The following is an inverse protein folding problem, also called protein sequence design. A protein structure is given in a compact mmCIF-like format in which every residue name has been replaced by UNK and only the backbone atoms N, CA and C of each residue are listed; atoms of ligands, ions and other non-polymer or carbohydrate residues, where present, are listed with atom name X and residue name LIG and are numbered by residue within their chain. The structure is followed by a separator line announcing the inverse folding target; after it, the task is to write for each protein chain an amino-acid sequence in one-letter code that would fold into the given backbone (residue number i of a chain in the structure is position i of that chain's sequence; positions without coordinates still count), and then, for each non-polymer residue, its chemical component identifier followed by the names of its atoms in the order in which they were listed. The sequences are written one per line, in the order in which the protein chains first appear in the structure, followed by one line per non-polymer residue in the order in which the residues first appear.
data_IF_073567021292
#
_entry.id   IF_073567021292
#
_cell.length_a   1.000
_cell.length_b   1.000
_cell.length_c   1.000
_cell.angle_alpha   90.00
_cell.angle_beta   90.00
_cell.angle_gamma   90.00
#
_symmetry.space_group_name_H-M   'P 1'
#
loop_
_entity.id
_entity.type
_entity.pdbx_description
1 polymer ?
#
# COMPACT_ATOMS: atom_id res chain seq x y z
N UNK A 1 63.30 18.29 -25.52
CA UNK A 1 63.60 19.77 -25.45
C UNK A 1 62.84 20.59 -25.95
N UNK A 2 62.14 21.77 -24.96
CA UNK A 2 61.40 23.24 -25.65
C UNK A 2 60.14 22.44 -24.71
N UNK A 3 59.67 22.48 -24.07
CA UNK A 3 59.25 24.18 -22.92
C UNK A 3 57.80 24.18 -23.30
N UNK A 4 57.68 23.79 -21.55
CA UNK A 4 56.08 24.04 -21.00
C UNK A 4 56.06 25.50 -20.18
N UNK A 5 55.03 26.50 -20.87
CA UNK A 5 54.69 27.70 -19.78
C UNK A 5 53.56 27.95 -20.37
N UNK A 6 52.54 28.16 -20.15
CA UNK A 6 51.30 29.46 -20.19
C UNK A 6 50.01 28.56 -20.19
N UNK A 7 49.60 27.98 -18.86
CA UNK A 7 47.63 28.29 -18.94
C UNK A 7 47.77 27.73 -17.67
N UNK A 8 47.56 28.89 -16.80
CA UNK A 8 46.89 28.80 -15.47
C UNK A 8 46.50 30.54 -14.76
N UNK A 9 45.27 30.46 -15.94
CA UNK A 9 44.70 32.09 -15.36
C UNK A 9 43.01 32.02 -16.18
N UNK A 10 42.19 30.80 -16.09
CA UNK A 10 41.09 30.24 -16.05
C UNK A 10 40.01 29.60 -15.45
N UNK A 11 40.23 29.13 -14.43
CA UNK A 11 39.54 28.19 -13.77
C UNK A 11 39.06 28.75 -12.77
N UNK A 12 39.63 29.89 -12.18
CA UNK A 12 38.76 30.97 -10.60
C UNK A 12 37.60 31.66 -11.01
N UNK A 13 37.26 31.68 -11.86
CA UNK A 13 36.10 32.46 -12.52
C UNK A 13 35.02 31.49 -12.26
N UNK A 14 34.84 30.24 -13.10
CA UNK A 14 33.56 29.37 -13.40
C UNK A 14 33.34 28.79 -11.50
N UNK A 15 34.32 28.55 -11.06
CA UNK A 15 33.94 27.82 -9.49
C UNK A 15 33.04 29.05 -8.79
N UNK A 16 33.07 30.22 -8.54
CA UNK A 16 32.55 31.24 -8.15
C UNK A 16 30.93 31.18 -8.52
N UNK A 17 30.89 31.37 -9.63
CA UNK A 17 29.44 31.55 -10.21
C UNK A 17 28.64 30.17 -9.98
N UNK A 18 28.63 29.44 -10.06
CA UNK A 18 28.12 27.81 -10.05
C UNK A 18 27.98 27.74 -8.21
N UNK A 19 28.81 28.31 -7.62
CA UNK A 19 28.56 28.17 -6.14
C UNK A 19 27.30 29.02 -5.66
N UNK A 20 27.54 30.32 -6.37
CA UNK A 20 26.52 31.32 -5.87
C UNK A 20 25.22 30.76 -6.70
N UNK A 21 24.47 30.06 -8.05
CA UNK A 21 23.89 29.81 -8.21
C UNK A 21 23.36 28.81 -7.86
N UNK A 22 24.16 28.24 -7.14
CA UNK A 22 23.94 26.33 -6.06
C UNK A 22 23.11 27.09 -4.84
N UNK A 23 23.70 28.13 -4.14
CA UNK A 23 23.21 28.72 -3.16
C UNK A 23 21.57 29.62 -3.01
N UNK A 24 21.95 30.18 -4.30
CA UNK A 24 20.33 30.89 -4.65
C UNK A 24 19.22 29.98 -4.80
N UNK A 25 19.37 28.73 -5.46
CA UNK A 25 18.02 27.78 -5.82
C UNK A 25 18.36 26.98 -4.49
N UNK A 26 19.39 26.55 -3.62
CA UNK A 26 18.40 25.71 -2.52
C UNK A 26 18.22 27.16 -1.32
N UNK A 27 18.66 28.20 -1.46
CA UNK A 27 17.52 29.40 -0.46
C UNK A 27 16.02 29.66 -0.74
N UNK A 28 16.13 29.63 -2.55
CA UNK A 28 14.36 29.50 -3.02
C UNK A 28 13.92 28.32 -2.56
N UNK A 29 14.58 27.01 -2.70
CA UNK A 29 13.75 25.81 -2.45
C UNK A 29 12.94 26.31 -0.48
N UNK A 30 14.40 26.07 0.03
CA UNK A 30 14.03 26.72 1.83
C UNK A 30 13.19 27.42 1.74
N UNK A 31 12.88 28.46 1.17
CA UNK A 31 11.73 30.08 1.61
C UNK A 31 10.40 29.27 0.89
N UNK A 32 10.52 28.39 -0.42
CA UNK A 32 8.98 28.04 -0.84
C UNK A 32 8.74 26.91 -0.02
N UNK A 33 9.98 26.09 1.14
CA UNK A 33 9.38 25.01 1.87
C UNK A 33 9.37 25.65 3.01
N UNK A 34 9.51 26.47 3.69
CA UNK A 34 9.35 27.58 4.91
C UNK A 34 8.18 28.36 4.69
N UNK A 35 7.26 28.80 3.97
CA UNK A 35 6.73 29.49 3.63
C UNK A 35 5.12 28.90 3.72
N UNK A 36 5.37 27.22 2.68
CA UNK A 36 4.29 25.90 3.54
C UNK A 36 4.14 25.53 4.36
N UNK A 37 5.08 25.64 5.15
CA UNK A 37 4.87 25.44 6.64
C UNK A 37 4.38 26.28 7.49
N UNK A 38 3.87 27.67 7.28
CA UNK A 38 3.15 28.73 7.92
C UNK A 38 1.66 28.42 7.70
N UNK A 39 1.10 27.60 6.70
CA UNK A 39 -0.38 27.65 6.35
C UNK A 39 -1.08 25.93 7.36
N UNK A 40 -0.50 25.32 8.18
CA UNK A 40 -0.81 24.08 8.51
C UNK A 40 -1.83 24.57 9.46
N UNK A 41 -3.04 24.53 9.17
CA UNK A 41 -3.67 23.80 10.13
C UNK A 41 -3.77 23.81 11.30
N UNK A 42 -3.99 24.52 12.03
CA UNK A 42 -3.92 23.94 14.10
C UNK A 42 -4.68 22.94 13.99
N UNK A 43 -5.77 22.23 13.46
CA UNK A 43 -6.57 21.33 14.08
C UNK A 43 -6.13 19.80 14.02
N UNK A 44 -5.66 18.88 14.67
CA UNK A 44 -5.26 17.95 14.58
C UNK A 44 -5.89 17.04 13.99
N UNK A 45 -5.07 15.95 13.21
CA UNK A 45 -5.73 15.00 11.91
C UNK A 45 -6.08 13.77 13.04
N UNK A 46 -6.86 12.49 12.51
CA UNK A 46 -7.96 12.00 13.64
C UNK A 46 -7.21 10.66 12.93
N UNK A 47 -6.17 10.87 12.21
CA UNK A 47 -5.96 8.72 11.44
C UNK A 47 -4.38 9.25 11.17
N UNK A 48 -4.09 7.65 11.44
CA UNK A 48 -2.28 7.77 11.07
C UNK A 48 -2.41 7.60 9.09
N UNK A 49 -0.98 8.11 8.75
CA UNK A 49 -0.85 7.83 7.24
C UNK A 49 0.18 7.51 7.02
N UNK A 50 0.28 6.64 5.63
CA UNK A 50 1.34 5.87 5.79
C UNK A 50 1.43 5.12 4.47
N UNK A 51 2.93 4.53 4.06
CA UNK A 51 3.06 3.59 2.65
C UNK A 51 3.30 2.13 2.58
N UNK A 52 3.23 1.88 1.32
CA UNK A 52 3.81 0.40 1.44
C UNK A 52 5.21 0.52 1.41
N UNK A 53 6.03 -0.39 1.83
CA UNK A 53 7.13 -0.45 1.88
C UNK A 53 7.95 -0.48 0.80
N UNK A 54 7.28 -0.36 -1.13
CA UNK A 54 8.02 -0.34 -2.32
C UNK A 54 8.78 0.44 -2.29
N UNK A 55 10.01 0.07 -3.16
CA UNK A 55 11.03 0.99 -3.62
C UNK A 55 10.87 1.26 -5.40
N UNK A 56 11.07 2.24 -6.02
CA UNK A 56 10.97 2.55 -6.83
C UNK A 56 12.35 1.88 -8.07
N UNK A 57 13.12 1.31 -7.37
CA UNK A 57 13.85 0.37 -8.25
C UNK A 57 15.06 -0.90 -6.96
N UNK A 58 15.09 -1.60 -7.88
CA UNK A 58 15.77 -2.37 -6.99
C UNK A 58 17.61 -2.29 -6.47
N UNK A 59 17.85 -1.64 -5.81
CA UNK A 59 18.81 -0.57 -5.40
C UNK A 59 19.33 -0.65 -4.09
N UNK A 60 20.70 -0.44 -3.89
CA UNK A 60 20.42 -0.35 -1.88
C UNK A 60 20.43 1.20 -1.76
N UNK A 61 20.94 1.91 -3.03
CA UNK A 61 20.06 3.50 -2.87
C UNK A 61 18.63 3.87 -2.96
N UNK A 62 17.66 3.39 -3.95
CA UNK A 62 16.28 3.18 -3.59
C UNK A 62 15.96 2.77 -2.21
N UNK A 63 16.50 1.72 -1.57
CA UNK A 63 16.51 1.33 -0.54
C UNK A 63 16.53 2.35 0.53
N UNK A 64 17.36 3.08 0.93
CA UNK A 64 17.79 4.00 1.82
C UNK A 64 17.19 5.48 1.45
N UNK A 65 16.66 5.69 0.42
CA UNK A 65 16.04 7.21 0.14
C UNK A 65 14.08 6.98 0.16
N UNK A 66 13.92 5.30 0.02
CA UNK A 66 12.52 5.23 0.77
C UNK A 66 12.39 4.81 2.00
N UNK A 67 13.61 4.33 2.75
CA UNK A 67 13.29 4.32 3.98
C UNK A 67 13.81 5.71 4.76
N UNK A 68 14.33 6.76 4.12
CA UNK A 68 14.32 8.06 4.82
C UNK A 68 12.91 8.95 4.19
N UNK A 69 12.40 8.99 3.42
CA UNK A 69 11.07 8.90 2.95
C UNK A 69 10.16 9.07 3.76
N UNK A 70 10.38 7.53 4.33
CA UNK A 70 9.34 7.09 5.14
C UNK A 70 9.52 7.68 6.74
N UNK A 71 10.47 7.88 6.97
CA UNK A 71 10.67 8.26 8.45
C UNK A 71 10.29 9.84 8.37
N UNK A 72 9.99 10.81 7.34
CA UNK A 72 9.67 12.26 7.63
C UNK A 72 8.28 12.51 6.68
N UNK A 73 7.50 11.14 6.49
CA UNK A 73 6.27 11.41 5.75
C UNK A 73 5.43 10.36 5.98
N UNK A 74 5.63 9.09 6.84
CA UNK A 74 4.77 7.98 7.52
C UNK A 74 4.73 8.07 9.04
N UNK A 75 3.76 7.80 9.66
CA UNK A 75 3.81 7.23 11.40
C UNK A 75 3.22 5.90 10.98
N UNK A 76 2.85 5.10 9.67
CA UNK A 76 2.79 4.07 9.51
C UNK A 76 3.25 3.03 8.31
N UNK A 77 3.63 2.37 8.31
CA UNK A 77 3.62 1.45 6.81
C UNK A 77 3.05 -0.06 6.74
N UNK A 78 2.39 -0.13 5.66
CA UNK A 78 2.42 -1.42 5.38
C UNK A 78 2.99 -2.40 5.14
N UNK A 79 2.62 -3.68 4.85
CA UNK A 79 3.22 -4.73 4.60
C UNK A 79 2.69 -6.07 3.70
N UNK A 80 2.52 -6.35 2.78
CA UNK A 80 1.98 -7.05 2.15
C UNK A 80 2.36 -8.36 2.12
N UNK A 81 1.81 -9.48 2.04
CA UNK A 81 2.60 -11.11 1.79
C UNK A 81 1.27 -12.06 1.04
N UNK A 82 1.37 -11.92 0.22
CA UNK A 82 0.39 -12.73 -0.60
C UNK A 82 1.15 -14.45 -0.61
N UNK A 83 0.38 -14.99 -0.53
CA UNK A 83 0.67 -16.63 -0.77
C UNK A 83 1.26 -17.29 0.77
N UNK A 84 1.02 -18.11 0.68
CA UNK A 84 1.32 -19.09 1.92
C UNK A 84 2.63 -20.39 1.62
N UNK A 85 3.14 -20.50 2.68
CA UNK A 85 4.49 -21.39 2.89
C UNK A 85 3.43 -23.04 3.28
N UNK A 86 2.94 -22.91 2.46
CA UNK A 86 1.45 -24.33 2.61
C UNK A 86 2.18 -25.69 3.18
N UNK A 87 3.43 -26.36 2.75
CA UNK A 87 3.80 -27.19 3.78
C UNK A 87 4.74 -27.39 4.70
N UNK A 88 5.47 -26.43 4.82
CA UNK A 88 5.39 -25.90 5.94
C UNK A 88 4.50 -25.12 7.00
N UNK A 89 3.87 -24.35 6.99
CA UNK A 89 2.60 -24.52 7.86
C UNK A 89 1.88 -25.31 8.18
N UNK A 90 1.56 -26.04 7.37
CA UNK A 90 0.53 -27.53 7.66
C UNK A 90 1.48 -28.33 8.62
N UNK A 91 2.79 -28.37 7.74
CA UNK A 91 3.36 -29.81 8.71
C UNK A 91 4.35 -29.02 10.01
N UNK A 92 3.32 -27.51 10.50
CA UNK A 92 4.29 -26.96 11.57
C UNK A 92 5.52 -26.73 12.03
N UNK A 93 6.40 -26.72 10.29
CA UNK A 93 7.91 -26.28 10.06
C UNK A 93 7.92 -25.12 10.35
N UNK A 94 9.57 -24.69 10.51
CA UNK A 94 9.94 -23.48 10.23
C UNK A 94 9.66 -22.94 9.35
N UNK A 95 9.82 -21.43 8.74
CA UNK A 95 9.33 -21.23 7.24
C UNK A 95 10.63 -20.95 6.42
N UNK A 96 10.52 -20.98 4.90
CA UNK A 96 11.75 -21.39 4.57
C UNK A 96 13.13 -19.96 4.53
N UNK A 97 13.90 -20.19 4.42
CA UNK A 97 15.06 -19.34 4.75
C UNK A 97 15.21 -18.24 3.91
N UNK A 98 14.73 -17.65 2.55
CA UNK A 98 14.58 -17.22 1.48
C UNK A 98 12.97 -15.90 2.10
N UNK A 99 12.13 -16.92 2.30
CA UNK A 99 10.80 -16.12 2.93
C UNK A 99 11.20 -15.11 3.83
N UNK A 100 11.85 -15.87 5.23
CA UNK A 100 12.43 -15.33 6.26
C UNK A 100 13.03 -13.74 5.67
N UNK A 101 14.17 -14.25 4.90
CA UNK A 101 15.11 -13.33 4.48
C UNK A 101 14.37 -12.00 4.28
N UNK A 102 13.24 -12.53 3.28
CA UNK A 102 12.16 -11.60 2.92
C UNK A 102 11.59 -10.63 3.35
N UNK A 103 11.00 -10.97 4.59
CA UNK A 103 10.54 -10.48 5.29
C UNK A 103 11.05 -9.69 6.10
N UNK A 104 12.54 -10.31 6.88
CA UNK A 104 13.10 -9.33 7.56
C UNK A 104 13.51 -8.00 6.45
N UNK A 105 13.89 -7.92 5.32
CA UNK A 105 13.83 -6.98 4.44
C UNK A 105 12.74 -6.01 4.53
N UNK A 106 11.82 -6.79 4.40
CA UNK A 106 10.32 -5.85 4.68
C UNK A 106 9.59 -5.00 5.90
N UNK A 107 10.33 -5.86 7.20
CA UNK A 107 10.20 -5.21 8.59
C UNK A 107 11.02 -4.24 8.38
N UNK A 108 12.24 -4.18 7.67
CA UNK A 108 13.42 -3.47 7.95
C UNK A 108 13.44 -2.07 7.12
N UNK A 109 12.24 -1.68 6.69
CA UNK A 109 11.62 -0.26 6.54
C UNK A 109 11.15 0.08 6.68
N UNK A 110 10.41 -0.47 8.44
CA UNK A 110 9.47 0.16 9.18
C UNK A 110 10.33 1.31 9.92
N UNK A 111 9.54 2.53 9.80
CA UNK A 111 10.45 3.69 10.33
C UNK A 111 9.80 3.63 12.43
N UNK A 112 10.86 4.20 12.73
CA UNK A 112 10.90 4.00 14.36
C UNK A 112 9.69 5.30 14.27
N UNK A 113 9.37 4.17 15.57
CA UNK A 113 7.84 4.81 16.11
C UNK A 113 6.52 4.29 15.26
N UNK A 114 7.07 4.05 13.98
CA UNK A 114 5.25 3.69 13.09
C UNK A 114 4.76 2.67 13.17
N UNK A 115 3.91 2.87 13.39
CA UNK A 115 2.70 1.26 13.49
C UNK A 115 3.00 0.49 12.00
N UNK A 116 2.45 -0.52 12.39
CA UNK A 116 2.36 -1.63 11.33
C UNK A 116 1.02 -2.12 10.90
N UNK A 117 0.37 -1.86 9.93
CA UNK A 117 -0.47 -2.26 9.32
C UNK A 117 0.12 -3.53 8.32
N UNK A 118 -0.15 -4.81 8.31
CA UNK A 118 0.23 -6.12 7.89
C UNK A 118 -1.10 -6.73 7.18
N UNK A 119 -0.80 -6.77 5.99
CA UNK A 119 -1.71 -7.57 4.90
C UNK A 119 -1.38 -9.29 4.64
N UNK A 120 -2.54 -10.16 4.77
CA UNK A 120 -1.78 -11.46 4.42
C UNK A 120 -3.20 -12.29 3.75
N UNK A 121 -2.66 -13.21 2.87
CA UNK A 121 -3.43 -13.53 1.58
C UNK A 121 -3.41 -14.94 1.55
N UNK A 122 -4.21 -15.62 1.23
CA UNK A 122 -4.40 -17.35 0.95
C UNK A 122 -4.06 -17.16 -0.61
N UNK A 123 -4.62 -16.30 -1.34
CA UNK A 123 -4.53 -16.14 -2.59
C UNK A 123 -6.49 -15.62 -3.09
N UNK A 124 -6.78 -15.90 -4.15
CA UNK A 124 -7.51 -15.12 -4.88
C UNK A 124 -8.63 -16.05 -5.79
N UNK A 125 -8.90 -17.25 -5.02
CA UNK A 125 -9.75 -18.21 -5.37
C UNK A 125 -9.10 -19.69 -5.33
N UNK A 126 -7.98 -19.39 -5.24
CA UNK A 126 -7.11 -20.70 -5.45
C UNK A 126 -5.95 -20.67 -4.62
N UNK A 127 -5.39 -21.44 -3.94
CA UNK A 127 -4.48 -21.40 -2.88
C UNK A 127 -2.86 -21.04 -3.57
N UNK A 128 -2.32 -20.39 -3.20
CA UNK A 128 -1.33 -19.59 -3.27
C UNK A 128 -0.22 -19.78 -2.70
N UNK A 129 0.97 -20.13 -3.38
CA UNK A 129 2.27 -20.35 -2.46
C UNK A 129 2.96 -19.24 -2.75
N UNK A 130 3.78 -18.90 -1.21
CA UNK A 130 4.40 -17.74 -0.61
C UNK A 130 5.48 -17.56 -2.21
N UNK A 131 5.76 -16.45 -2.46
CA UNK A 131 6.75 -16.18 -3.35
C UNK A 131 7.81 -16.28 -3.48
N UNK A 132 8.49 -16.34 -2.48
CA UNK A 132 9.81 -17.06 -1.83
C UNK A 132 10.37 -18.07 -1.26
N UNK A 133 11.12 -19.24 -1.61
CA UNK A 133 11.35 -20.46 -1.05
C UNK A 133 10.56 -21.31 -0.54
N UNK A 134 9.14 -21.11 -1.30
CA UNK A 134 7.91 -21.85 -0.56
C UNK A 134 8.21 -23.16 -1.74
N UNK A 135 7.81 -24.65 -0.58
CA UNK A 135 7.72 -25.71 -1.66
C UNK A 135 6.71 -25.94 -2.06
N UNK A 136 6.50 -27.09 -3.23
CA UNK A 136 5.15 -27.34 -3.89
C UNK A 136 4.13 -27.16 -2.86
N UNK A 137 2.83 -27.27 -3.57
CA UNK A 137 1.63 -27.75 -2.65
C UNK A 137 1.95 -29.20 -1.96
N UNK A 138 1.34 -29.39 -1.04
CA UNK A 138 1.34 -30.56 -0.39
C UNK A 138 0.47 -31.76 -1.15
N UNK A 139 0.61 -32.60 -1.58
CA UNK A 139 -0.42 -33.81 -2.48
C UNK A 139 -1.52 -33.59 -1.61
N UNK A 140 -2.17 -33.66 -0.06
CA UNK A 140 -2.81 -33.32 0.78
C UNK A 140 -4.12 -32.00 0.96
N UNK A 141 -3.27 -31.07 0.18
CA UNK A 141 -4.25 -30.35 -0.02
C UNK A 141 -4.32 -29.58 -1.76
N UNK A 142 -3.88 -30.70 -2.66
CA UNK A 142 -4.32 -31.08 -3.85
C UNK A 142 -6.09 -30.98 -4.25
N UNK A 143 -6.72 -29.80 -4.99
CA UNK A 143 -7.52 -29.78 -5.11
C UNK A 143 -8.69 -29.61 -4.15
N UNK A 144 -7.88 -28.63 -3.12
CA UNK A 144 -8.51 -28.42 -1.77
C UNK A 144 -9.38 -27.20 -1.78
N UNK A 145 -10.40 -26.89 -1.37
CA UNK A 145 -11.17 -25.69 -1.24
C UNK A 145 -10.52 -24.48 -0.19
N UNK A 146 -10.97 -23.21 0.22
CA UNK A 146 -10.41 -22.66 1.80
C UNK A 146 -10.88 -23.11 2.81
N UNK A 147 -12.21 -24.12 2.63
CA UNK A 147 -12.92 -24.66 3.77
C UNK A 147 -12.39 -25.89 4.18
N UNK A 148 -11.73 -26.63 3.85
CA UNK A 148 -10.98 -27.62 4.12
C UNK A 148 -10.19 -27.40 5.17
N UNK A 149 -10.73 -28.43 6.66
CA UNK A 149 -10.31 -28.37 7.25
C UNK A 149 -8.31 -27.88 7.76
N UNK A 150 -7.26 -28.93 6.67
CA UNK A 150 -6.22 -28.79 6.82
C UNK A 150 -5.74 -27.29 6.24
N UNK A 151 -6.23 -27.33 5.00
CA UNK A 151 -6.25 -25.46 4.85
C UNK A 151 -6.22 -24.74 5.47
N UNK A 152 -7.65 -24.67 6.53
CA UNK A 152 -8.11 -23.75 7.43
C UNK A 152 -6.83 -23.86 8.31
N UNK A 153 -6.51 -24.84 8.95
CA UNK A 153 -4.89 -25.11 9.99
C UNK A 153 -3.76 -24.80 9.59
N UNK A 154 -3.43 -24.69 8.00
CA UNK A 154 -2.28 -24.53 7.55
C UNK A 154 -2.07 -22.92 7.32
N UNK A 155 -3.19 -22.16 7.00
CA UNK A 155 -3.46 -20.46 6.87
C UNK A 155 -3.62 -20.13 8.39
N UNK A 156 -4.15 -20.57 9.10
CA UNK A 156 -4.49 -19.75 11.19
C UNK A 156 -2.72 -20.25 11.23
N UNK A 157 -2.05 -21.02 11.22
CA UNK A 157 -0.13 -21.20 11.59
C UNK A 157 0.49 -20.17 11.08
N UNK A 158 -0.03 -19.84 9.59
CA UNK A 158 0.60 -18.81 9.03
C UNK A 158 0.64 -17.68 9.31
N UNK A 159 -0.71 -17.28 9.57
CA UNK A 159 -1.13 -15.78 10.76
C UNK A 159 -0.62 -15.80 11.81
N UNK A 160 -0.45 -16.64 12.79
CA UNK A 160 -0.07 -16.68 14.33
C UNK A 160 1.53 -16.47 13.69
N UNK A 161 2.55 -17.00 12.97
CA UNK A 161 3.59 -17.00 12.87
C UNK A 161 4.48 -15.37 11.96
N UNK A 162 2.91 -14.94 11.44
CA UNK A 162 3.08 -13.75 10.77
C UNK A 162 3.00 -12.75 11.84
N UNK A 163 1.81 -12.98 12.59
CA UNK A 163 1.92 -12.15 13.86
C UNK A 163 3.02 -11.97 15.14
N UNK A 164 3.65 -13.15 15.52
CA UNK A 164 4.74 -13.31 15.91
C UNK A 164 5.99 -12.68 15.23
N UNK A 165 6.12 -12.50 14.53
CA UNK A 165 7.21 -12.03 13.61
C UNK A 165 6.86 -10.38 12.84
N UNK A 166 6.37 -10.20 12.67
CA UNK A 166 5.94 -8.83 12.64
C UNK A 166 5.03 -7.73 13.53
N UNK A 167 4.78 -8.24 14.75
CA UNK A 167 3.98 -7.71 15.55
C UNK A 167 3.34 -6.31 15.07
N UNK A 168 2.02 -7.05 14.55
CA UNK A 168 1.16 -5.70 13.73
C UNK A 168 0.62 -4.65 14.52
N UNK A 169 0.10 -3.93 14.15
CA UNK A 169 -0.78 -3.05 14.97
C UNK A 169 -2.16 -3.55 14.24
N UNK A 170 -2.52 -3.61 13.08
CA UNK A 170 -2.94 -3.81 12.20
C UNK A 170 -3.00 -4.88 11.60
N UNK A 171 -3.85 -5.95 11.27
CA UNK A 171 -3.91 -6.97 10.52
C UNK A 171 -5.10 -7.15 9.55
N UNK A 172 -5.02 -7.74 8.64
CA UNK A 172 -5.80 -8.16 7.40
C UNK A 172 -5.18 -9.36 7.60
N UNK A 173 -6.84 -10.14 7.36
CA UNK A 173 -6.76 -11.35 6.88
C UNK A 173 -6.74 -11.76 5.29
N UNK A 174 -6.91 -11.04 4.38
CA UNK A 174 -7.40 -11.25 3.59
C UNK A 174 -7.39 -9.73 2.28
N UNK A 175 -6.87 -10.17 1.32
CA UNK A 175 -6.50 -8.75 0.24
C UNK A 175 -7.26 -8.98 -0.80
N UNK A 176 -8.11 -7.68 -0.60
CA UNK A 176 -9.02 -7.47 -1.72
C UNK A 176 -9.95 -9.01 -2.16
N UNK A 177 -10.81 -9.16 -0.92
CA UNK A 177 -11.34 -10.46 -0.49
C UNK A 177 -12.77 -10.75 -1.73
N UNK A 178 -13.26 -9.89 -1.95
CA UNK A 178 -14.50 -9.50 -2.61
C UNK A 178 -13.72 -9.58 -4.45
N UNK A 179 -12.27 -9.66 -4.55
CA UNK A 179 -12.43 -10.65 -6.05
C UNK A 179 -12.73 -11.94 -6.79
N UNK A 180 -12.53 -12.76 -5.06
CA UNK A 180 -13.01 -14.27 -4.99
C UNK A 180 -14.32 -14.21 -5.64
N UNK A 181 -15.21 -13.55 -5.58
CA UNK A 181 -16.11 -13.67 -5.85
C UNK A 181 -16.41 -13.77 -7.44
N UNK A 182 -15.62 -13.07 -8.33
CA UNK A 182 -15.18 -13.46 -9.37
C UNK A 182 -15.15 -14.84 -10.08
N UNK A 183 -14.45 -15.47 -9.26
CA UNK A 183 -13.99 -17.27 -9.32
C UNK A 183 -14.92 -17.89 -9.03
N UNK A 184 -16.32 -17.79 -8.42
CA UNK A 184 -17.58 -18.20 -8.31
C UNK A 184 -18.02 -18.28 -7.02
N UNK A 185 -19.30 -18.27 -6.81
CA UNK A 185 -20.23 -18.42 -5.81
C UNK A 185 -19.59 -19.18 -4.36
N UNK A 186 -19.32 -20.43 -5.16
CA UNK A 186 -19.24 -21.93 -4.19
C UNK A 186 -17.58 -21.27 -3.98
N UNK A 187 -16.60 -20.52 -4.95
CA UNK A 187 -15.35 -20.17 -4.33
C UNK A 187 -15.06 -19.17 -3.03
N UNK A 188 -16.02 -18.27 -2.74
CA UNK A 188 -16.68 -17.21 -1.80
C UNK A 188 -16.37 -17.84 -1.32
N UNK A 189 -17.95 -18.83 -0.80
CA UNK A 189 -18.34 -19.50 0.52
C UNK A 189 -17.31 -19.88 1.27
N UNK A 190 -16.48 -20.53 0.58
CA UNK A 190 -15.54 -21.69 0.76
C UNK A 190 -14.50 -20.13 1.62
N UNK A 191 -13.94 -19.37 1.11
CA UNK A 191 -12.99 -18.61 1.62
C UNK A 191 -13.97 -17.44 2.36
N UNK A 192 -14.86 -17.30 2.75
CA UNK A 192 -15.68 -16.97 3.89
C UNK A 192 -16.02 -17.89 5.07
N UNK A 193 -15.82 -18.91 5.04
CA UNK A 193 -15.66 -20.19 5.78
C UNK A 193 -14.41 -19.69 6.30
N UNK A 194 -13.27 -20.35 5.80
CA UNK A 194 -12.05 -19.68 6.32
C UNK A 194 -11.79 -18.47 6.95
N UNK A 195 -12.21 -17.43 6.47
CA UNK A 195 -12.42 -16.08 7.21
C UNK A 195 -12.51 -16.11 8.37
N UNK A 196 -13.97 -16.61 8.84
CA UNK A 196 -14.95 -16.22 9.76
C UNK A 196 -14.30 -17.21 10.82
N UNK A 197 -13.47 -18.66 10.77
CA UNK A 197 -12.89 -19.68 11.69
C UNK A 197 -11.81 -18.75 11.79
N UNK A 198 -10.77 -18.80 10.95
CA UNK A 198 -9.48 -17.82 11.14
C UNK A 198 -9.80 -16.74 12.22
N UNK A 199 -10.36 -15.77 11.77
CA UNK A 199 -10.95 -14.25 12.77
C UNK A 199 -11.27 -15.31 14.19
N UNK A 200 -12.38 -15.88 14.06
CA UNK A 200 -12.55 -16.44 15.84
C UNK A 200 -11.06 -17.09 16.57
N UNK A 201 -10.37 -17.52 16.10
CA UNK A 201 -9.32 -18.04 16.45
C UNK A 201 -7.94 -16.91 17.02
N UNK A 202 -8.15 -16.14 15.85
CA UNK A 202 -6.95 -15.15 15.83
C UNK A 202 -7.91 -13.84 16.98
N UNK A 203 -9.08 -13.51 17.05
CA UNK A 203 -9.75 -12.89 17.91
C UNK A 203 -9.33 -13.13 19.82
N UNK A 204 -9.95 -14.53 19.60
CA UNK A 204 -9.82 -15.11 20.98
C UNK A 204 -8.07 -14.99 21.25
N UNK A 205 -7.05 -15.02 20.85
CA UNK A 205 -5.56 -15.26 21.31
C UNK A 205 -5.03 -13.38 20.96
N UNK A 206 -5.55 -12.95 20.52
CA UNK A 206 -5.54 -11.53 20.03
C UNK A 206 -6.38 -10.71 20.57
N UNK A 207 -7.30 -10.30 21.46
CA UNK A 207 -8.72 -9.57 21.69
C UNK A 207 -8.23 -8.26 21.26
N UNK A 208 -7.31 -7.32 21.44
CA UNK A 208 -6.91 -5.91 21.29
C UNK A 208 -6.39 -5.70 19.79
N UNK A 209 -5.98 -6.94 19.13
CA UNK A 209 -5.67 -6.68 17.27
C UNK A 209 -6.68 -6.38 16.76
N UNK A 210 -6.66 -5.40 15.83
CA UNK A 210 -7.77 -5.22 15.04
C UNK A 210 -7.28 -6.32 13.86
N UNK A 211 -8.33 -7.04 13.45
CA UNK A 211 -8.45 -7.82 12.39
C UNK A 211 -9.95 -8.54 11.41
N UNK A 212 -9.24 -8.07 9.79
CA UNK A 212 -9.95 -7.80 9.37
C UNK A 212 -9.97 -8.33 7.38
N UNK A 213 -10.56 -8.14 6.83
CA UNK A 213 -10.45 -8.14 5.00
C UNK A 213 -9.92 -7.15 4.41
N UNK A 214 -9.66 -6.94 3.57
CA UNK A 214 -10.06 -5.58 2.70
C UNK A 214 -10.87 -6.23 1.00
N UNK A 215 -11.11 -5.01 0.73
CA UNK A 215 -12.11 -4.89 -0.19
C UNK A 215 -11.81 -4.08 -1.63
N UNK A 216 -12.09 -3.75 -2.60
CA UNK A 216 -11.96 -3.40 -4.06
C UNK A 216 -12.59 -2.39 -3.98
N UNK A 217 -12.86 -1.39 -3.73
CA UNK A 217 -13.93 -0.13 -3.71
C UNK A 217 -14.55 0.03 -5.56
N UNK A 218 -13.66 -0.09 -6.01
CA UNK A 218 -13.94 0.34 -7.58
C UNK A 218 -14.55 -0.84 -8.62
N UNK A 219 -14.07 -2.01 -7.63
CA UNK A 219 -15.04 -3.02 -8.45
C UNK A 219 -16.41 -3.64 -7.28
N UNK A 220 -16.54 -3.39 -6.23
CA UNK A 220 -17.85 -3.42 -5.34
C UNK A 220 -18.85 -1.89 -6.25
N UNK A 221 -18.25 -0.88 -6.48
CA UNK A 221 -19.30 0.24 -6.93
C UNK A 221 -19.16 -0.10 -8.22
N UNK A 222 -18.78 -0.66 -9.28
CA UNK A 222 -19.00 -1.09 -10.32
C UNK A 222 -20.15 -2.54 -10.49
N UNK A 223 -19.75 -3.31 -9.93
CA UNK A 223 -20.51 -4.68 -9.94
C UNK A 223 -22.04 -4.99 -9.26
N UNK A 224 -21.95 -4.28 -7.90
CA UNK A 224 -23.26 -4.53 -6.86
C UNK A 224 -23.70 -5.20 -6.93
N UNK A 225 -24.79 -5.34 -6.23
CA UNK A 225 -25.70 -6.81 -6.03
C UNK A 225 -24.95 -7.72 -5.59
N UNK A 226 -25.30 -8.98 -5.69
CA UNK A 226 -24.45 -10.14 -5.07
C UNK A 226 -23.05 -10.02 -4.09
N UNK A 227 -22.31 -9.05 -4.80
CA UNK A 227 -20.86 -9.21 -4.58
C UNK A 227 -21.21 -7.65 -3.10
N UNK A 228 -21.62 -7.01 -3.19
CA UNK A 228 -22.17 -6.09 -2.07
C UNK A 228 -22.82 -6.96 -0.95
N UNK A 229 -23.83 -7.89 -0.82
CA UNK A 229 -24.34 -8.34 -0.08
C UNK A 229 -23.37 -9.52 0.70
N UNK A 230 -22.33 -10.05 -0.17
CA UNK A 230 -21.34 -11.13 0.02
C UNK A 230 -20.42 -10.85 1.48
N UNK A 231 -20.07 -9.49 0.66
CA UNK A 231 -19.38 -8.66 1.55
C UNK A 231 -19.93 -7.99 2.80
N UNK A 232 -21.15 -7.65 2.70
CA UNK A 232 -21.65 -7.17 3.64
C UNK A 232 -22.18 -8.25 4.81
N UNK A 233 -21.94 -9.51 4.31
CA UNK A 233 -22.65 -10.64 5.12
C UNK A 233 -20.93 -11.12 5.87
N UNK A 234 -20.10 -10.86 5.34
CA UNK A 234 -18.41 -11.02 6.40
C UNK A 234 -18.31 -9.72 7.29
N UNK A 235 -19.29 -8.83 7.30
CA UNK A 235 -18.70 -7.66 8.12
C UNK A 235 -19.01 -8.11 10.04
N UNK A 236 -19.10 -8.64 10.49
CA UNK A 236 -19.59 -9.50 11.73
C UNK A 236 -17.71 -9.90 12.31
N UNK A 237 -17.41 -10.29 10.66
CA UNK A 237 -15.72 -10.74 11.40
C UNK A 237 -14.70 -10.06 10.47
N UNK A 238 -15.16 -8.90 10.78
CA UNK A 238 -14.32 -7.67 10.06
C UNK A 238 -14.35 -6.96 11.59
N UNK A 239 -13.25 -5.84 12.21
CA UNK A 239 -13.00 -5.12 12.88
C UNK A 239 -13.31 -3.46 12.17
N UNK A 240 -12.92 -3.46 11.04
CA UNK A 240 -13.08 -2.49 10.31
C UNK A 240 -13.44 -2.58 8.88
N UNK A 241 -13.96 -1.69 8.22
CA UNK A 241 -14.42 -1.40 6.91
C UNK A 241 -13.23 -0.59 6.15
N UNK A 242 -12.72 -1.85 5.43
CA UNK A 242 -10.77 -1.30 5.20
C UNK A 242 -11.15 -2.11 3.47
N UNK A 243 -10.70 -1.08 3.04
CA UNK A 243 -11.00 -0.63 1.47
C UNK A 243 -9.28 -0.49 0.23
N UNK A 244 -9.37 -0.77 -0.27
CA UNK A 244 -8.45 -0.81 -1.28
C UNK A 244 -9.09 -0.29 -2.61
N UNK A 245 -8.60 1.27 -3.15
CA UNK A 245 -9.78 1.99 -4.40
C UNK A 245 -8.80 2.46 -5.15
N UNK A 246 -8.51 2.71 -6.39
CA UNK A 246 -7.94 3.49 -7.31
C UNK A 246 -8.87 3.86 -8.28
N UNK A 247 -9.09 5.21 -8.58
CA UNK A 247 -9.90 5.96 -8.87
C UNK A 247 -9.70 5.97 -10.47
N UNK A 248 -8.93 5.66 -11.16
CA UNK A 248 -8.60 5.92 -12.51
C UNK A 248 -9.11 4.07 -13.17
N UNK A 249 -9.30 3.15 -12.33
CA UNK A 249 -10.58 2.53 -12.83
C UNK A 249 -11.63 2.50 -13.10
N UNK A 250 -13.02 3.56 -12.40
CA UNK A 250 -14.46 3.77 -13.08
C UNK A 250 -13.89 5.01 -13.53
N UNK A 251 -13.05 5.76 -13.85
CA UNK A 251 -13.19 7.27 -14.09
C UNK A 251 -12.97 8.34 -13.24
N UNK A 252 -13.58 9.63 -13.30
CA UNK A 252 -12.91 10.48 -12.26
C UNK A 252 -14.45 10.95 -11.67
N UNK A 253 -14.97 10.14 -10.43
CA UNK A 253 -15.82 10.16 -9.71
C UNK A 253 -15.70 9.16 -8.49
N UNK A 254 -14.46 10.17 -7.95
CA UNK A 254 -14.07 9.67 -6.46
C UNK A 254 -15.49 9.85 -5.18
N UNK A 255 -15.79 11.18 -5.63
CA UNK A 255 -16.72 11.63 -4.47
C UNK A 255 -17.99 10.61 -4.27
N UNK A 256 -18.61 10.17 -5.86
CA UNK A 256 -19.61 9.22 -5.84
C UNK A 256 -19.51 7.68 -5.27
N UNK A 257 -18.05 7.48 -5.54
CA UNK A 257 -17.33 5.82 -5.16
C UNK A 257 -17.79 5.77 -3.32
N UNK A 258 -16.93 7.42 -3.31
CA UNK A 258 -17.21 7.43 -1.16
C UNK A 258 -18.02 7.83 -0.91
N UNK A 259 -19.43 8.20 -1.62
CA UNK A 259 -20.78 8.41 -1.05
C UNK A 259 -21.57 6.78 -0.92
N UNK A 260 -21.33 6.45 -2.36
CA UNK A 260 -21.79 5.03 -2.14
C UNK A 260 -21.48 4.21 -1.12
N UNK A 261 -19.63 4.14 -0.92
CA UNK A 261 -19.29 3.33 0.33
C UNK A 261 -20.04 3.30 1.30
N UNK A 262 -19.89 4.62 1.82
CA UNK A 262 -20.85 5.15 3.22
C UNK A 262 -22.04 4.77 3.70
N UNK A 263 -22.95 5.50 2.54
CA UNK A 263 -24.41 4.40 1.99
C UNK A 263 -24.92 3.37 2.30
N UNK A 264 -23.33 2.26 1.85
CA UNK A 264 -23.71 0.86 2.25
C UNK A 264 -22.87 -0.04 3.61
N UNK A 265 -22.08 1.29 4.06
CA UNK A 265 -21.23 0.48 5.28
C UNK A 265 -21.72 1.10 6.68
N UNK A 266 -21.78 2.46 6.35
CA UNK A 266 -22.07 3.41 7.65
C UNK A 266 -23.03 2.46 8.67
N UNK A 267 -23.99 1.80 8.57
CA UNK A 267 -24.80 0.67 9.41
C UNK A 267 -24.31 0.09 9.69
N UNK A 268 -22.66 -0.44 9.74
CA UNK A 268 -22.52 -1.28 10.74
C UNK A 268 -21.76 -0.81 11.75
N UNK A 269 -20.94 0.56 11.93
CA UNK A 269 -20.78 1.06 12.80
C UNK A 269 -19.04 0.75 13.35
N UNK A 270 -18.81 0.47 12.38
CA UNK A 270 -17.38 -0.09 12.35
C UNK A 270 -16.16 1.15 12.12
N UNK A 271 -15.49 1.22 12.56
CA UNK A 271 -14.43 2.40 11.67
C UNK A 271 -14.07 1.89 10.29
N UNK A 272 -13.42 3.06 9.58
CA UNK A 272 -13.17 2.65 8.17
C UNK A 272 -11.76 2.96 8.37
N UNK A 273 -10.82 2.18 7.27
CA UNK A 273 -9.36 1.98 6.58
C UNK A 273 -9.17 2.17 5.28
N UNK A 274 -8.49 3.27 4.76
CA UNK A 274 -7.82 3.19 3.46
C UNK A 274 -6.36 2.46 3.62
N UNK A 275 -6.95 0.92 2.92
CA UNK A 275 -5.80 0.17 3.36
C UNK A 275 -4.50 -0.02 1.96
N UNK A 276 -4.77 0.39 0.64
CA UNK A 276 -4.47 0.67 0.25
C UNK A 276 -4.91 2.05 -1.26
N UNK A 277 -4.31 2.58 -1.91
CA UNK A 277 -4.99 3.78 -2.44
C UNK A 277 -3.78 4.60 -3.30
N UNK A 278 -4.20 5.55 -4.58
CA UNK A 278 -3.76 6.83 -4.78
C UNK A 278 -4.24 6.59 -6.61
N UNK A 279 -4.18 7.91 -7.52
CA UNK A 279 -4.91 8.13 -8.43
C UNK A 279 -3.44 8.42 -9.22
N UNK A 280 -3.01 8.09 -10.59
CA UNK A 280 -2.11 8.27 -11.52
C UNK A 280 -1.67 9.88 -11.41
N UNK A 281 -0.79 10.44 -11.67
CA UNK A 281 0.04 11.75 -12.05
C UNK A 281 -0.25 11.90 -13.61
N UNK A 282 -0.20 10.71 -14.83
CA UNK A 282 0.37 11.01 -16.07
C UNK A 282 -0.91 9.90 -16.85
N UNK A 283 -0.83 10.32 -17.96
CA UNK A 283 -1.79 9.81 -19.09
C UNK A 283 -0.50 7.90 -19.31
N UNK A 284 -1.43 7.09 -19.06
CA UNK A 284 -0.63 5.43 -19.49
C UNK A 284 -1.54 5.03 -20.36
N UNK A 285 -0.70 4.62 -21.44
CA UNK A 285 -1.22 3.73 -22.59
C UNK A 285 -0.53 2.23 -22.70
N UNK A 286 -1.74 1.52 -21.91
CA UNK A 286 -1.14 -0.36 -21.84
C UNK A 286 -1.93 -0.74 -23.16
N UNK A 287 -0.95 -1.03 -24.17
CA UNK A 287 -1.30 -1.61 -25.65
C UNK A 287 -1.85 -3.30 -25.68
N UNK A 288 -1.30 -3.75 -25.09
CA UNK A 288 -2.30 -4.96 -24.71
C UNK A 288 -3.87 -4.86 -23.90
N UNK A 289 -3.76 -4.53 -22.91
CA UNK A 289 -4.94 -4.67 -22.53
C UNK A 289 -6.10 -3.50 -23.30
N UNK A 290 -5.27 -2.84 -24.11
CA UNK A 290 -6.32 -1.68 -25.16
C UNK A 290 -7.11 -0.65 -23.92
N UNK A 291 -5.95 -0.36 -22.91
CA UNK A 291 -6.81 1.11 -22.25
C UNK A 291 -5.76 2.23 -22.09
N UNK A 292 -6.42 3.47 -21.91
CA UNK A 292 -5.47 4.28 -21.39
C UNK A 292 -5.96 5.28 -20.26
N UNK A 293 -5.10 5.10 -19.28
CA UNK A 293 -5.49 5.79 -17.77
C UNK A 293 -5.35 7.08 -18.27
N UNK A 294 -5.81 8.02 -17.73
CA UNK A 294 -5.96 9.42 -17.90
C UNK A 294 -5.19 9.99 -16.45
N UNK A 295 -4.50 10.33 -16.37
CA UNK A 295 -3.77 11.16 -15.23
C UNK A 295 -3.10 12.66 -15.47
N UNK A 296 -3.32 13.48 -14.38
CA UNK A 296 -2.45 14.79 -14.03
C UNK A 296 -2.04 14.65 -13.22
N UNK A 297 -0.61 15.92 -12.50
CA UNK A 297 -0.53 16.19 -11.21
C UNK A 297 -1.55 16.72 -10.48
N UNK A 298 -2.60 17.39 -11.07
CA UNK A 298 -3.13 18.35 -10.24
C UNK A 298 -4.72 17.50 -10.14
N UNK A 299 -4.89 16.80 -11.33
CA UNK A 299 -6.31 15.66 -10.96
C UNK A 299 -5.30 14.41 -9.27
N UNK A 300 -3.97 13.95 -9.63
CA UNK A 300 -3.53 13.11 -8.15
C UNK A 300 -4.12 13.93 -6.78
N UNK A 301 -3.68 15.22 -7.18
CA UNK A 301 -3.46 16.25 -5.78
C UNK A 301 -4.95 16.39 -5.61
N UNK A 302 -5.69 16.54 -6.14
CA UNK A 302 -7.33 16.73 -6.08
C UNK A 302 -7.90 15.11 -5.51
N UNK A 303 -7.59 13.89 -5.73
CA UNK A 303 -7.92 13.07 -5.37
C UNK A 303 -7.54 12.94 -3.88
N UNK A 304 -6.16 12.93 -3.96
CA UNK A 304 -5.45 13.05 -2.65
C UNK A 304 -6.10 14.15 -1.45
N UNK A 305 -6.67 15.35 -2.19
CA UNK A 305 -7.86 16.31 -1.16
C UNK A 305 -9.11 15.78 -0.33
N UNK A 306 -9.93 14.75 -1.21
CA UNK A 306 -10.78 14.57 -1.62
C UNK A 306 -10.83 13.25 -0.85
N UNK A 307 -9.70 12.30 -0.90
CA UNK A 307 -9.19 10.98 0.39
C UNK A 307 -9.44 11.44 1.34
N UNK A 308 -8.28 12.47 2.08
CA UNK A 308 -7.97 13.03 3.75
C UNK A 308 -9.08 13.58 4.09
N UNK A 309 -9.67 14.35 3.39
CA UNK A 309 -10.94 15.16 3.45
C UNK A 309 -12.03 14.33 4.04
N UNK A 310 -12.25 13.00 3.75
CA UNK A 310 -13.06 12.00 3.77
C UNK A 310 -12.38 11.39 5.07
N UNK A 311 -11.62 11.05 5.10
CA UNK A 311 -10.79 10.45 6.02
C UNK A 311 -10.55 10.93 7.56
N UNK A 312 -10.35 12.40 7.23
CA UNK A 312 -10.85 13.62 8.46
C UNK A 312 -12.43 13.15 8.81
N UNK A 313 -13.10 13.46 7.92
CA UNK A 313 -14.78 13.46 8.27
C UNK A 313 -15.68 12.27 9.09
N UNK A 314 -14.78 11.25 8.37
CA UNK A 314 -15.19 9.68 8.95
C UNK A 314 -14.38 9.41 10.11
N UNK A 315 -13.15 9.98 10.22
CA UNK A 315 -12.52 9.39 11.39
C UNK A 315 -11.37 7.87 11.23
N UNK A 316 -11.33 7.94 10.28
CA UNK A 316 -10.61 6.49 9.50
C UNK A 316 -9.14 6.53 10.38
N UNK A 317 -9.05 5.05 10.44
CA UNK A 317 -8.06 4.33 11.85
C UNK A 317 -6.43 4.87 10.57
N UNK A 318 -6.61 4.66 9.47
CA UNK A 318 -5.44 5.45 8.47
C UNK A 318 -5.94 5.61 7.16
N UNK A 319 -4.88 5.81 6.58
CA UNK A 319 -4.92 5.56 4.80
C UNK A 319 -3.30 5.27 4.43
N UNK A 320 -2.88 4.39 3.76
CA UNK A 320 -2.34 3.95 2.78
C UNK A 320 -1.89 4.31 1.51
N UNK A 321 -1.00 5.10 0.99
CA UNK A 321 -0.59 5.38 -0.33
C UNK A 321 0.45 4.20 -0.46
N UNK A 322 -0.20 3.79 -2.01
CA UNK A 322 0.85 2.87 -2.93
C UNK A 322 1.07 3.84 -4.04
N UNK A 323 2.23 4.73 -4.23
CA UNK A 323 3.68 4.33 -3.88
C UNK A 323 3.90 5.80 -3.14
N UNK A 324 4.87 5.86 -3.00
CA UNK A 324 5.75 7.62 -2.14
C UNK A 324 6.66 7.93 -3.46
N UNK A 325 6.76 7.14 -4.65
CA UNK A 325 7.86 7.37 -5.55
C UNK A 325 7.29 6.43 -7.04
N UNK A 326 7.52 7.47 -8.38
CA UNK A 326 7.17 6.48 -9.63
C UNK A 326 8.03 5.08 -9.55
N UNK A 327 7.66 4.25 -10.22
CA UNK A 327 8.37 3.23 -10.69
C UNK A 327 9.21 3.16 -11.42
N UNK A 328 9.07 3.75 -13.03
CA UNK A 328 9.80 3.31 -14.33
C UNK A 328 11.29 2.76 -14.88
N UNK A 329 11.67 3.10 -13.35
CA UNK A 329 13.11 2.20 -13.70
C UNK A 329 12.95 0.58 -13.25
N UNK A 330 12.26 0.89 -12.40
CA UNK A 330 12.07 -0.95 -12.03
C UNK A 330 11.06 -1.58 -13.00
N UNK A 331 9.74 -0.93 -13.85
CA UNK A 331 9.14 -1.04 -14.66
C UNK A 331 9.72 -1.62 -15.86
N UNK A 332 11.33 -1.18 -16.33
CA UNK A 332 12.10 -0.98 -17.41
C UNK A 332 12.96 -2.74 -17.02
N UNK A 333 13.21 -2.73 -15.50
CA UNK A 333 13.05 -3.99 -15.31
C UNK A 333 12.46 -5.28 -15.64
N UNK A 334 11.94 -5.21 -15.57
CA UNK A 334 10.65 -6.44 -14.74
C UNK A 334 9.27 -6.73 -16.14
N UNK A 335 9.18 -5.52 -16.54
CA UNK A 335 8.26 -5.75 -18.00
C UNK A 335 8.50 -6.41 -18.80
N UNK A 336 9.44 -7.22 -19.29
CA UNK A 336 9.82 -8.57 -20.19
C UNK A 336 8.96 -9.54 -19.11
N UNK A 337 8.75 -9.84 -17.68
CA UNK A 337 7.92 -10.76 -17.33
C UNK A 337 6.59 -10.48 -16.52
N UNK A 338 6.86 -9.13 -16.31
CA UNK A 338 5.37 -8.84 -15.08
C UNK A 338 4.80 -8.98 -16.41
N UNK A 339 3.24 -8.98 -15.37
CA UNK A 339 1.88 -8.56 -16.30
C UNK A 339 1.82 -7.01 -16.63
N UNK A 340 1.41 -6.93 -18.16
CA UNK A 340 1.31 -5.21 -18.19
C UNK A 340 0.36 -4.52 -17.15
N UNK A 341 -0.53 -5.35 -16.52
CA UNK A 341 -1.74 -4.36 -15.04
C UNK A 341 -0.59 -3.57 -14.42
N UNK A 342 0.64 -4.28 -14.46
CA UNK A 342 1.32 -3.65 -13.16
C UNK A 342 2.03 -1.95 -13.77
N UNK A 343 1.97 -1.53 -15.02
CA UNK A 343 2.27 -0.75 -15.01
C UNK A 343 1.07 0.91 -14.77
N UNK A 344 -0.35 -0.04 -14.63
CA UNK A 344 -1.63 1.34 -13.85
C UNK A 344 -1.46 1.93 -12.54
N UNK A 345 -0.06 1.22 -12.05
CA UNK A 345 0.27 1.77 -10.29
C UNK A 345 1.91 2.52 -10.85
N UNK A 346 2.48 2.62 -11.84
CA UNK A 346 3.82 3.26 -12.42
C UNK A 346 3.53 4.79 -11.77
N UNK A 347 2.97 5.47 -12.00
CA UNK A 347 2.66 6.87 -12.21
C UNK A 347 2.17 7.32 -11.13
N UNK A 348 1.87 6.67 -9.70
CA UNK A 348 1.08 6.59 -9.18
C UNK A 348 1.50 7.40 -7.58
N UNK A 349 3.42 7.76 -7.92
CA UNK A 349 4.05 8.49 -6.87
C UNK A 349 3.73 9.70 -6.56
N UNK A 350 4.15 10.16 -5.21
CA UNK A 350 4.07 11.71 -4.56
C UNK A 350 5.58 12.00 -5.17
N UNK A 351 6.43 11.72 -5.76
CA UNK A 351 7.26 11.73 -6.48
C UNK A 351 7.60 11.55 -7.36
N UNK A 352 7.62 11.97 -8.48
CA UNK A 352 7.91 11.24 -10.03
C UNK A 352 9.21 10.37 -10.22
N UNK A 353 9.46 10.29 -10.91
CA UNK A 353 10.75 9.07 -11.26
C UNK A 353 12.16 9.57 -10.89
N UNK A 354 11.99 10.74 -11.42
CA UNK A 354 13.95 11.86 -10.56
C UNK A 354 13.52 11.98 -9.20
N UNK A 355 12.44 11.69 -8.92
CA UNK A 355 12.22 12.25 -7.10
C UNK A 355 11.38 13.73 -7.32
N UNK A 356 10.85 14.43 -7.79
CA UNK A 356 10.65 15.76 -7.57
C UNK A 356 8.90 15.48 -7.25
N UNK A 357 8.86 16.71 -6.24
CA UNK A 357 7.68 16.69 -5.73
C UNK A 357 6.63 17.22 -6.63
N UNK A 358 5.59 16.39 -6.48
CA UNK A 358 4.05 16.20 -7.15
C UNK A 358 3.00 17.19 -6.30
N UNK A 359 2.17 18.09 -6.91
CA UNK A 359 1.12 18.83 -5.93
C UNK A 359 0.67 17.65 -5.36
N UNK A 360 0.56 16.91 -5.25
CA UNK A 360 0.15 15.61 -4.33
C UNK A 360 0.55 15.52 -3.08
N UNK A 361 1.73 15.68 -3.23
CA UNK A 361 2.91 15.34 -1.70
C UNK A 361 2.54 16.95 -0.96
N UNK A 362 2.42 17.88 -1.70
CA UNK A 362 2.18 19.08 -0.63
C UNK A 362 0.96 18.93 0.22
N UNK A 363 -0.10 18.21 -0.67
CA UNK A 363 -1.70 18.11 -0.02
C UNK A 363 -1.25 17.05 1.06
N UNK A 364 -0.53 16.05 1.09
CA UNK A 364 0.38 15.08 1.97
C UNK A 364 0.37 15.80 2.88
N UNK A 365 1.92 16.35 2.82
CA UNK A 365 2.37 17.31 3.81
C UNK A 365 1.65 17.90 4.74
N UNK A 366 1.02 18.44 4.20
CA UNK A 366 -0.15 19.46 5.24
C UNK A 366 -1.27 18.93 6.15
N UNK A 367 -1.74 17.30 5.29
CA UNK A 367 -2.26 17.04 6.53
C UNK A 367 -1.15 16.23 7.75
N UNK A 368 0.03 15.31 7.32
CA UNK A 368 1.17 14.93 7.78
C UNK A 368 1.37 16.09 8.79
N UNK A 369 1.83 17.08 8.32
CA UNK A 369 2.38 17.87 9.66
C UNK A 369 1.41 18.54 10.83
N UNK A 370 0.27 18.43 10.81
CA UNK A 370 -0.71 18.00 12.08
C UNK A 370 -0.89 16.98 12.87
N UNK A 371 -0.73 17.84 14.18
CA UNK A 371 -0.73 16.51 15.52
C UNK A 371 -1.67 15.39 15.06
N UNK A 372 -1.30 14.48 15.41
CA UNK A 372 -2.08 13.30 15.48
C UNK A 372 -2.88 13.13 16.45
N UNK A 373 -4.00 13.10 16.48
CA UNK A 373 -4.70 12.78 17.92
C UNK A 373 -6.18 11.74 17.39
N UNK A 374 -6.03 10.54 18.18
CA UNK A 374 -7.14 9.88 17.58
C UNK A 374 -8.08 9.28 18.58
N UNK A 375 -8.43 10.69 19.24
CA UNK A 375 -9.63 10.72 19.97
C UNK A 375 -9.81 9.66 21.23
N UNK A 376 -9.03 8.88 21.70
CA UNK A 376 -9.30 8.09 22.71
C UNK A 376 -9.60 8.85 24.02
#
# INVERSE_FOLDING_TARGET
MIAFTGIVSRLGVVNLVSSFLLALVTASTQLAAQEVATTASSQPRPFRMGFTGFVPEVTAEAVSQTRQFMRTNADLIAHHIEGVPWAEALADKPFPKELVSSNEKKRSMKPPGAKVYLAISPGRGELKLAEKGATPLPPELHGKGYDDPAVKQAYLTHCRRSIEFFRPDFLAIGIEVNEIFNAGADKWRSYAELHRDVYRELKREHPNLPIFASYTLHNLFKKRGGMLKACQELMPFNDFVAISFYPFFIGDTPDAAFQWLTDNFDSFGKPYAMVETNDTAEDLHMPKAKVTLRGTPEKQAAYTSTLLALAERKRFQFVVLFIHQDYDRLWDTIKATAPELFMAWRDCGLLDEDGDVRPSYVVWREYFGRPLDLGR
#
